data_IF_210163596368
#
_entry.id   IF_210163596368
#
_cell.length_a   1.000
_cell.length_b   1.000
_cell.length_c   1.000
_cell.angle_alpha   90.00
_cell.angle_beta   90.00
_cell.angle_gamma   90.00
#
_symmetry.space_group_name_H-M   'P 1'
#
loop_
_entity.id
_entity.type
_entity.pdbx_description
1 polymer ?
#
# COMPACT_ATOMS: atom_id res chain seq x y z
N UNK A 1 15.86 38.27 -19.20
CA UNK A 1 14.53 38.58 -18.40
C UNK A 1 13.42 38.03 -19.73
N UNK A 2 13.19 36.71 -19.13
CA UNK A 2 12.01 35.90 -20.05
C UNK A 2 11.60 35.09 -18.77
N UNK A 3 10.34 34.69 -18.74
CA UNK A 3 9.64 34.16 -17.64
C UNK A 3 9.75 32.65 -17.15
N UNK A 4 9.00 32.15 -16.21
CA UNK A 4 8.80 31.16 -15.84
C UNK A 4 7.40 30.34 -16.40
N UNK A 5 7.92 28.94 -17.18
CA UNK A 5 6.89 28.44 -17.40
C UNK A 5 7.10 27.03 -16.99
N UNK A 6 6.21 27.04 -15.78
CA UNK A 6 6.02 25.59 -15.11
C UNK A 6 5.27 24.25 -16.06
N UNK A 7 6.17 23.39 -15.46
CA UNK A 7 5.69 21.91 -16.01
C UNK A 7 4.66 21.49 -15.05
N UNK A 8 3.50 21.40 -16.23
CA UNK A 8 2.22 21.03 -16.34
C UNK A 8 2.03 20.06 -17.02
N UNK A 9 2.94 18.65 -16.84
CA UNK A 9 2.19 17.25 -17.53
C UNK A 9 2.48 16.04 -16.81
N UNK A 10 1.74 15.78 -15.73
CA UNK A 10 1.33 14.89 -15.02
C UNK A 10 0.26 14.09 -14.91
N UNK A 11 -0.89 13.94 -15.78
CA UNK A 11 -1.85 13.64 -15.74
C UNK A 11 -2.35 12.26 -16.30
N UNK A 12 -1.04 11.37 -15.90
CA UNK A 12 -1.07 9.94 -16.15
C UNK A 12 -2.59 9.20 -15.54
N UNK A 13 -3.64 9.54 -16.11
CA UNK A 13 -5.12 8.59 -15.74
C UNK A 13 -4.59 7.17 -16.09
N UNK A 14 -4.56 6.50 -15.22
CA UNK A 14 -4.97 5.06 -14.97
C UNK A 14 -6.02 4.57 -15.70
N UNK A 15 -6.43 3.90 -17.15
CA UNK A 15 -7.21 3.08 -17.68
C UNK A 15 -6.87 2.48 -18.59
N UNK A 16 -6.44 1.39 -19.39
CA UNK A 16 -6.54 0.63 -20.43
C UNK A 16 -7.08 -0.88 -20.13
N UNK A 17 -7.94 -0.42 -20.44
CA UNK A 17 -8.86 -2.55 -20.39
C UNK A 17 -8.09 -3.59 -21.45
N UNK A 18 -7.85 -4.63 -20.74
CA UNK A 18 -8.16 -5.88 -21.76
C UNK A 18 -8.93 -7.23 -20.78
N UNK A 19 -10.10 -7.43 -20.46
CA UNK A 19 -10.70 -8.70 -22.19
C UNK A 19 -9.97 -9.77 -22.12
N UNK A 20 -10.05 -11.50 -21.96
CA UNK A 20 -10.11 -12.26 -22.30
C UNK A 20 -9.71 -12.56 -23.34
N UNK A 21 -8.72 -13.13 -23.37
CA UNK A 21 -8.95 -14.18 -24.74
C UNK A 21 -7.57 -15.32 -24.68
N UNK A 22 -8.42 -16.45 -24.67
CA UNK A 22 -7.48 -17.49 -24.98
C UNK A 22 -6.20 -17.69 -26.15
N UNK A 23 -5.03 -18.55 -25.94
CA UNK A 23 -4.44 -19.55 -26.61
C UNK A 23 -2.70 -19.87 -26.15
N UNK A 24 -2.77 -20.76 -26.87
CA UNK A 24 -1.88 -22.16 -26.26
C UNK A 24 0.02 -21.88 -26.21
N UNK A 25 -0.21 -22.99 -24.96
CA UNK A 25 1.68 -22.95 -25.22
C UNK A 25 2.71 -22.68 -24.95
N UNK A 26 2.86 -21.89 -24.04
CA UNK A 26 4.46 -22.02 -23.43
C UNK A 26 4.89 -22.59 -22.53
N UNK A 27 4.94 -23.73 -22.84
CA UNK A 27 5.31 -24.68 -21.60
C UNK A 27 7.01 -24.46 -20.74
N UNK A 28 6.21 -23.51 -19.91
CA UNK A 28 7.62 -23.57 -18.38
C UNK A 28 6.75 -24.74 -17.71
N UNK A 29 7.60 -25.64 -17.97
CA UNK A 29 7.34 -27.42 -17.09
C UNK A 29 7.78 -26.73 -15.93
N UNK A 30 7.23 -25.89 -14.96
CA UNK A 30 7.18 -26.40 -13.27
C UNK A 30 7.59 -27.62 -13.20
N UNK A 31 9.03 -28.55 -13.25
CA UNK A 31 9.37 -29.44 -12.77
C UNK A 31 8.87 -30.07 -11.55
N UNK A 32 7.83 -30.69 -11.62
CA UNK A 32 7.45 -31.60 -10.50
C UNK A 32 8.50 -31.84 -9.58
N UNK A 33 8.93 -31.41 -8.37
CA UNK A 33 9.61 -31.81 -7.06
C UNK A 33 8.61 -32.77 -6.71
N UNK A 34 8.47 -33.91 -7.43
CA UNK A 34 7.91 -35.67 -6.90
C UNK A 34 8.91 -35.90 -5.17
N UNK A 35 8.57 -35.14 -4.14
CA UNK A 35 8.57 -35.00 -3.10
C UNK A 35 7.85 -36.50 -2.35
N UNK A 36 8.38 -37.38 -2.30
CA UNK A 36 7.36 -38.56 -1.50
C UNK A 36 6.93 -37.55 -0.05
N UNK A 37 6.22 -38.56 0.26
CA UNK A 37 4.79 -38.33 1.35
C UNK A 37 5.76 -37.41 2.46
N UNK A 38 5.73 -36.26 2.23
CA UNK A 38 6.82 -34.99 3.62
C UNK A 38 6.34 -35.38 4.92
N UNK A 39 7.27 -36.03 5.88
CA UNK A 39 6.78 -36.04 7.10
C UNK A 39 6.55 -34.72 7.49
N UNK A 40 5.34 -34.70 8.18
CA UNK A 40 5.23 -33.27 8.35
C UNK A 40 5.73 -33.08 9.36
N UNK A 41 6.79 -32.17 9.23
CA UNK A 41 7.64 -31.54 10.39
C UNK A 41 6.51 -30.59 11.32
N UNK A 42 6.33 -30.57 11.91
CA UNK A 42 5.45 -29.58 13.04
C UNK A 42 6.81 -28.52 13.82
N UNK A 43 5.89 -27.40 13.20
CA UNK A 43 6.91 -26.27 13.65
C UNK A 43 7.87 -25.74 12.58
N UNK A 44 7.44 -26.77 11.23
CA UNK A 44 8.82 -26.59 10.65
C UNK A 44 8.40 -25.07 9.45
N UNK A 45 7.26 -24.94 9.29
CA UNK A 45 6.45 -23.93 8.60
C UNK A 45 6.85 -22.13 9.73
N UNK A 46 6.36 -22.20 10.95
CA UNK A 46 7.10 -21.61 11.85
C UNK A 46 8.32 -20.60 11.59
N UNK A 47 9.27 -22.05 11.98
CA UNK A 47 10.98 -22.00 12.04
C UNK A 47 11.40 -20.97 10.92
N UNK A 48 10.77 -21.35 9.41
CA UNK A 48 10.79 -20.87 8.36
C UNK A 48 10.77 -19.57 8.60
N UNK A 49 9.46 -19.19 8.74
CA UNK A 49 9.03 -17.86 8.99
C UNK A 49 9.84 -16.85 9.84
N UNK A 50 10.47 -17.32 11.30
CA UNK A 50 10.85 -16.69 11.88
C UNK A 50 12.31 -16.74 11.29
N UNK A 51 12.88 -17.20 10.65
CA UNK A 51 14.25 -17.12 9.73
C UNK A 51 13.79 -16.03 8.97
N UNK A 52 13.22 -16.10 7.98
CA UNK A 52 12.55 -14.67 7.07
C UNK A 52 12.32 -13.66 7.70
N UNK A 53 11.82 -13.71 9.23
CA UNK A 53 12.04 -12.67 9.36
C UNK A 53 12.86 -11.62 9.79
N UNK A 54 13.59 -12.75 10.95
CA UNK A 54 14.95 -12.99 10.95
C UNK A 54 15.91 -11.97 9.89
N UNK A 55 15.94 -12.79 9.02
CA UNK A 55 16.95 -12.14 7.39
C UNK A 55 16.41 -10.79 7.30
N UNK A 56 15.59 -10.45 7.25
CA UNK A 56 14.53 -9.23 7.06
C UNK A 56 14.12 -9.07 5.64
N UNK A 57 14.92 -10.35 4.71
CA UNK A 57 15.03 -10.18 3.18
C UNK A 57 13.79 -10.44 2.48
N UNK A 58 12.58 -10.57 3.17
CA UNK A 58 11.07 -10.47 2.71
C UNK A 58 10.68 -8.87 3.26
N UNK A 59 11.31 -7.78 3.67
CA UNK A 59 11.19 -6.54 4.20
C UNK A 59 11.02 -5.52 2.96
N UNK A 60 9.83 -5.44 3.27
CA UNK A 60 9.42 -3.68 1.82
C UNK A 60 10.21 -2.90 1.91
N UNK A 61 10.56 -1.98 1.02
CA UNK A 61 11.04 -0.65 0.66
C UNK A 61 10.83 0.00 2.18
N UNK A 62 12.57 0.44 2.56
CA UNK A 62 12.06 1.52 3.57
C UNK A 62 11.46 3.31 3.30
N UNK A 63 11.02 3.58 3.95
CA UNK A 63 10.02 4.84 3.43
C UNK A 63 10.45 5.56 4.56
N UNK A 64 11.28 6.56 4.80
CA UNK A 64 11.62 7.27 5.76
C UNK A 64 10.95 8.58 5.88
N UNK A 65 10.57 9.42 6.59
CA UNK A 65 9.31 10.53 6.83
C UNK A 65 10.61 11.90 6.42
N UNK A 66 10.82 12.72 5.51
CA UNK A 66 11.67 13.76 5.51
C UNK A 66 11.61 14.52 6.76
N UNK A 67 12.29 15.56 6.73
CA UNK A 67 12.09 16.42 7.88
C UNK A 67 10.83 17.51 7.35
N UNK A 68 11.16 17.87 6.28
CA UNK A 68 10.03 18.47 6.03
C UNK A 68 8.50 18.03 6.39
N UNK A 69 8.60 16.82 6.14
CA UNK A 69 6.79 16.15 6.45
C UNK A 69 7.00 15.94 7.84
N UNK A 70 7.79 15.63 7.96
CA UNK A 70 7.93 15.84 9.86
C UNK A 70 7.07 16.94 10.29
N UNK A 71 8.11 18.02 10.09
CA UNK A 71 7.62 19.25 10.37
C UNK A 71 6.34 19.65 10.29
N UNK A 72 6.03 19.58 8.91
CA UNK A 72 4.11 20.36 8.59
C UNK A 72 2.96 18.87 9.60
N UNK A 73 3.68 17.73 9.30
CA UNK A 73 2.63 16.86 10.70
C UNK A 73 2.54 17.06 12.00
N UNK A 74 3.95 17.91 12.20
CA UNK A 74 3.53 18.48 13.54
C UNK A 74 3.16 19.73 13.80
N UNK A 75 3.42 20.95 12.65
CA UNK A 75 2.55 22.08 13.07
C UNK A 75 0.88 21.58 12.47
N UNK A 76 0.50 20.72 11.85
CA UNK A 76 -0.87 20.55 11.72
C UNK A 76 -1.63 20.29 13.06
N UNK A 77 -0.66 18.58 13.66
CA UNK A 77 -0.74 18.37 15.33
C UNK A 77 -1.09 19.73 15.79
N UNK A 78 -0.10 20.51 15.94
CA UNK A 78 -0.44 21.92 16.76
C UNK A 78 -1.78 22.85 16.54
N UNK A 79 -2.03 22.73 15.43
CA UNK A 79 -2.95 23.26 14.54
C UNK A 79 -4.18 22.76 14.80
N UNK A 80 -4.67 21.68 15.24
CA UNK A 80 -5.84 20.65 15.56
C UNK A 80 -6.61 20.79 17.04
N UNK A 81 -5.50 21.69 17.51
CA UNK A 81 -6.34 22.09 18.90
C UNK A 81 -7.03 23.57 18.56
N UNK A 82 -6.69 24.30 17.85
CA UNK A 82 -7.49 25.56 17.26
C UNK A 82 -8.60 25.34 16.60
N UNK A 83 -9.08 23.96 16.46
CA UNK A 83 -10.18 23.75 15.75
C UNK A 83 -11.11 23.63 16.56
N UNK A 84 -12.35 24.15 16.84
CA UNK A 84 -13.55 24.44 17.72
C UNK A 84 -13.92 22.85 17.38
N UNK A 85 -14.74 22.36 18.72
CA UNK A 85 -15.56 21.33 18.65
C UNK A 85 -16.68 21.25 17.67
N UNK A 86 -16.72 20.70 16.55
CA UNK A 86 -17.79 20.70 15.65
C UNK A 86 -19.38 20.20 16.60
N UNK A 87 -19.96 21.28 15.80
CA UNK A 87 -21.40 21.28 16.75
C UNK A 87 -21.75 19.34 16.26
N UNK A 88 -22.70 18.63 17.45
CA UNK A 88 -23.05 17.34 17.40
C UNK A 88 -24.04 17.15 16.31
N UNK A 89 -24.57 18.01 15.69
CA UNK A 89 -25.47 17.64 14.97
C UNK A 89 -25.28 18.23 13.35
N UNK A 90 -23.80 18.42 12.79
CA UNK A 90 -22.92 18.37 11.77
C UNK A 90 -22.18 17.03 11.56
N UNK A 91 -21.59 16.76 13.01
CA UNK A 91 -21.06 15.68 13.59
C UNK A 91 -21.79 14.09 12.55
N UNK A 92 -23.11 13.76 13.01
CA UNK A 92 -24.29 12.93 12.72
C UNK A 92 -23.99 13.43 11.54
N UNK A 93 -24.95 14.72 10.99
CA UNK A 93 -25.25 14.70 9.38
C UNK A 93 -24.09 14.48 8.60
N UNK A 94 -22.71 14.30 8.84
CA UNK A 94 -21.80 14.11 7.75
C UNK A 94 -21.62 12.34 7.95
N UNK A 95 -21.41 11.91 8.92
CA UNK A 95 -21.08 10.20 9.28
C UNK A 95 -22.77 9.50 8.55
N UNK A 96 -23.68 10.10 8.64
CA UNK A 96 -24.84 9.36 7.71
C UNK A 96 -25.04 9.62 6.46
N UNK A 97 -24.55 10.75 6.05
CA UNK A 97 -23.97 10.91 4.37
C UNK A 97 -22.94 10.10 3.71
N UNK A 98 -22.25 9.46 4.51
CA UNK A 98 -20.89 8.38 4.23
C UNK A 98 -21.84 7.20 4.36
N UNK A 99 -22.57 6.53 5.25
CA UNK A 99 -22.84 5.40 4.85
C UNK A 99 -24.21 5.13 4.31
N UNK A 100 -24.65 6.11 3.60
CA UNK A 100 -25.49 6.00 2.20
C UNK A 100 -25.86 5.66 0.96
N UNK A 101 -24.61 4.58 0.66
CA UNK A 101 -24.43 4.35 -0.52
C UNK A 101 -24.33 2.62 -0.75
#
# INVERSE_FOLDING_TARGET
>A
MSPNSHRLAYASGLLLSSLLLSGPAGAEEQAAQTNGPAAIVIGGSTERMLELQREGSAAGTLNPVSGDVASASYKRYLESFDKPMPDFKDTVASSTKLNSK
#
